data_IF_613312588230
#
_entry.id   IF_613312588230
#
_cell.length_a   1.000
_cell.length_b   1.000
_cell.length_c   1.000
_cell.angle_alpha   90.00
_cell.angle_beta   90.00
_cell.angle_gamma   90.00
#
_symmetry.space_group_name_H-M   'P 1'
#
loop_
_entity.id
_entity.type
_entity.pdbx_description
1 polymer ?
#
# COMPACT_ATOMS: atom_id res chain seq x y z
N UNK A 1 -53.70 -31.79 21.92
CA UNK A 1 -51.82 -31.78 21.91
C UNK A 1 -51.56 -31.16 20.70
N UNK A 2 -51.66 -29.89 20.38
CA UNK A 2 -51.41 -29.33 19.24
C UNK A 2 -49.79 -28.26 19.15
N UNK A 3 -49.27 -29.00 18.21
CA UNK A 3 -47.52 -28.74 17.82
C UNK A 3 -48.12 -27.56 16.45
N UNK A 4 -47.63 -26.81 17.33
CA UNK A 4 -47.64 -25.15 16.52
C UNK A 4 -46.14 -25.22 15.93
N UNK A 5 -46.75 -25.49 14.41
CA UNK A 5 -45.91 -25.18 13.33
C UNK A 5 -45.50 -23.77 13.41
N UNK A 6 -43.98 -23.38 13.57
CA UNK A 6 -43.48 -22.02 13.33
C UNK A 6 -44.00 -21.71 12.08
N UNK A 7 -44.73 -20.73 11.44
CA UNK A 7 -44.71 -20.33 10.18
C UNK A 7 -43.85 -19.18 10.21
N UNK A 8 -42.92 -19.48 8.86
CA UNK A 8 -41.67 -19.03 8.48
C UNK A 8 -41.92 -17.47 8.49
N UNK A 9 -41.38 -16.45 9.42
CA UNK A 9 -41.91 -14.83 9.80
C UNK A 9 -41.08 -14.81 8.50
N UNK A 10 -41.43 -13.87 7.43
CA UNK A 10 -41.21 -13.10 6.13
C UNK A 10 -40.84 -12.05 7.37
N UNK A 11 -39.12 -11.54 6.50
CA UNK A 11 -38.91 -10.43 7.12
C UNK A 11 -39.51 -9.14 6.62
N UNK A 12 -40.13 -8.92 7.69
CA UNK A 12 -40.88 -6.96 7.02
C UNK A 12 -40.27 -6.25 7.07
N UNK A 13 -38.87 -5.96 7.29
CA UNK A 13 -38.10 -4.60 7.34
C UNK A 13 -37.22 -4.84 5.97
N UNK A 14 -37.63 -4.40 4.74
CA UNK A 14 -37.21 -3.69 4.03
C UNK A 14 -36.02 -3.51 3.97
N UNK A 15 -34.91 -3.74 3.35
CA UNK A 15 -33.62 -3.21 3.17
C UNK A 15 -33.49 -2.07 2.13
N UNK A 16 -34.85 -2.15 1.26
CA UNK A 16 -34.82 -0.73 0.72
C UNK A 16 -34.90 0.43 1.53
N UNK A 17 -35.20 0.30 2.09
CA UNK A 17 -35.73 1.53 3.12
C UNK A 17 -35.49 1.94 4.32
N UNK A 18 -34.09 1.67 4.49
CA UNK A 18 -33.48 1.52 5.71
C UNK A 18 -32.38 2.68 5.99
N UNK A 19 -32.31 3.20 6.61
CA UNK A 19 -31.39 4.61 7.23
C UNK A 19 -31.74 5.83 7.68
N UNK A 20 -31.35 7.02 8.24
CA UNK A 20 -32.05 8.16 8.20
C UNK A 20 -31.33 9.46 7.16
N UNK A 21 -32.24 9.81 6.66
CA UNK A 21 -31.60 11.29 5.66
C UNK A 21 -31.27 12.33 7.08
N UNK A 22 -29.81 12.60 7.01
CA UNK A 22 -29.91 13.74 7.38
C UNK A 22 -29.07 15.70 6.77
N UNK A 23 -29.87 15.73 5.86
CA UNK A 23 -30.37 16.57 5.14
C UNK A 23 -29.05 16.50 4.29
N UNK A 24 -27.84 17.17 4.09
CA UNK A 24 -26.33 17.60 3.34
C UNK A 24 -25.09 16.43 4.10
N UNK A 25 -25.33 16.00 4.99
CA UNK A 25 -24.41 14.81 5.59
C UNK A 25 -23.76 13.97 4.66
N UNK A 26 -22.62 13.80 4.01
CA UNK A 26 -22.64 12.74 3.25
C UNK A 26 -21.97 11.63 4.14
N UNK A 27 -22.41 10.21 4.00
CA UNK A 27 -21.62 9.18 4.65
C UNK A 27 -20.96 8.42 3.21
N UNK A 28 -19.89 7.07 3.30
CA UNK A 28 -19.57 6.28 2.56
C UNK A 28 -20.44 4.96 3.57
N UNK A 29 -20.35 4.54 1.58
CA UNK A 29 -20.54 3.03 1.63
C UNK A 29 -19.68 1.96 1.03
N UNK A 30 -19.84 0.72 0.72
CA UNK A 30 -18.62 -0.26 0.49
C UNK A 30 -19.75 -0.94 -0.73
N UNK A 31 -19.66 -0.87 -2.16
CA UNK A 31 -20.25 -1.63 -2.69
C UNK A 31 -20.15 -3.28 -2.06
N UNK A 32 -19.01 -3.65 -1.38
CA UNK A 32 -18.65 -5.42 -0.96
C UNK A 32 -17.92 -5.01 -0.41
N UNK A 33 -16.82 -5.28 -0.16
CA UNK A 33 -15.79 -4.94 1.23
C UNK A 33 -15.29 -3.78 1.18
N UNK A 34 -14.20 -3.68 2.60
CA UNK A 34 -13.55 -2.30 3.04
C UNK A 34 -12.66 -1.95 1.96
N UNK A 35 -12.13 -1.18 1.76
CA UNK A 35 -10.85 -0.22 0.45
C UNK A 35 -9.42 -0.75 1.09
N UNK A 36 -9.42 -0.91 2.31
CA UNK A 36 -8.35 -1.65 2.59
C UNK A 36 -7.47 -2.85 2.24
N UNK A 37 -8.79 -3.74 2.02
CA UNK A 37 -8.80 -5.39 1.81
C UNK A 37 -8.47 -5.58 -0.03
N UNK A 38 -8.92 -4.43 -0.85
CA UNK A 38 -8.93 -4.90 -2.14
C UNK A 38 -7.79 -4.88 -2.71
N UNK A 39 -6.54 -4.50 -2.98
CA UNK A 39 -5.42 -4.75 -3.79
C UNK A 39 -4.52 -5.99 -2.51
N UNK A 40 -4.16 -6.99 -3.00
CA UNK A 40 -3.58 -7.88 -2.09
C UNK A 40 -2.05 -8.39 -3.10
N UNK A 41 -1.85 -7.40 -3.31
CA UNK A 41 -0.24 -7.44 -4.13
C UNK A 41 1.04 -7.49 -3.38
N UNK A 42 0.97 -7.59 -1.92
CA UNK A 42 2.46 -8.25 -1.13
C UNK A 42 1.94 -9.50 -1.39
N UNK A 43 0.78 -10.60 -0.81
CA UNK A 43 0.81 -11.78 -2.02
C UNK A 43 0.95 -12.15 -2.97
N UNK A 44 0.78 -11.38 -3.85
CA UNK A 44 0.12 -11.94 -4.93
C UNK A 44 1.83 -11.30 -5.87
N UNK A 45 2.53 -10.64 -5.71
CA UNK A 45 3.92 -10.27 -5.80
C UNK A 45 5.20 -10.91 -5.04
N UNK A 46 4.55 -11.67 -4.51
CA UNK A 46 5.39 -12.34 -3.31
C UNK A 46 6.39 -11.77 -2.44
N UNK A 47 5.85 -10.03 -1.87
CA UNK A 47 6.50 -9.03 -1.15
C UNK A 47 6.16 -9.56 -0.29
N UNK A 48 6.76 -10.35 0.96
CA UNK A 48 6.38 -10.53 2.34
C UNK A 48 7.70 -11.13 2.95
N UNK A 49 8.01 -10.89 4.28
CA UNK A 49 8.91 -11.41 4.81
C UNK A 49 9.31 -12.96 4.80
N UNK A 50 8.33 -13.72 4.73
CA UNK A 50 8.06 -15.44 4.32
C UNK A 50 8.51 -15.84 2.94
N UNK A 51 8.96 -15.27 1.93
CA UNK A 51 9.39 -15.90 1.21
C UNK A 51 10.90 -15.53 1.48
N UNK A 52 10.90 -14.07 1.60
CA UNK A 52 12.55 -13.78 2.05
C UNK A 52 12.97 -14.76 2.65
N UNK A 53 12.71 -15.47 3.98
CA UNK A 53 12.84 -16.26 4.59
C UNK A 53 13.24 -18.05 3.69
N UNK A 54 14.51 -18.52 3.39
CA UNK A 54 14.15 -19.56 2.60
C UNK A 54 13.68 -20.78 3.44
N UNK A 55 13.83 -20.78 4.75
CA UNK A 55 12.70 -21.87 5.38
C UNK A 55 11.74 -22.23 5.12
N UNK A 56 11.28 -23.29 4.98
CA UNK A 56 9.86 -23.45 4.26
C UNK A 56 9.71 -23.78 2.92
N UNK A 57 10.34 -23.21 2.01
CA UNK A 57 10.79 -23.51 0.64
C UNK A 57 10.66 -24.68 -0.01
N UNK A 58 11.67 -25.45 1.31
CA UNK A 58 12.12 -27.22 0.40
C UNK A 58 10.15 -27.91 0.83
N UNK A 59 9.27 -27.07 1.53
CA UNK A 59 8.06 -28.26 2.27
C UNK A 59 7.24 -28.37 0.23
N UNK A 60 7.03 -26.99 -0.59
CA UNK A 60 6.66 -27.21 -1.85
C UNK A 60 7.43 -28.91 -2.54
N UNK A 61 8.56 -29.14 -2.18
CA UNK A 61 9.18 -30.00 -2.95
C UNK A 61 9.58 -31.41 -2.23
N UNK A 62 7.91 -31.96 -1.54
CA UNK A 62 8.35 -32.81 -0.19
C UNK A 62 7.89 -34.07 -1.10
N UNK A 63 7.24 -34.61 -2.09
CA UNK A 63 7.35 -35.71 -3.18
C UNK A 63 8.64 -36.09 -3.50
N UNK A 64 9.65 -34.63 -3.34
CA UNK A 64 11.16 -35.51 -3.53
C UNK A 64 11.88 -36.51 -2.92
N UNK A 65 11.31 -36.42 -1.48
CA UNK A 65 11.38 -37.24 -0.17
C UNK A 65 11.40 -38.69 -1.18
N UNK A 66 10.77 -39.35 -1.77
CA UNK A 66 10.89 -40.73 -2.42
C UNK A 66 10.79 -40.43 -3.70
N UNK A 67 11.93 -40.72 -4.63
CA UNK A 67 12.72 -40.15 -5.66
C UNK A 67 11.57 -41.10 -7.14
N UNK A 68 11.36 -42.51 -6.49
CA UNK A 68 10.47 -43.38 -7.23
C UNK A 68 8.92 -42.94 -7.55
N UNK A 69 8.24 -42.52 -6.36
CA UNK A 69 6.93 -42.62 -6.01
C UNK A 69 6.69 -40.98 -6.83
N UNK A 70 7.82 -40.09 -6.72
CA UNK A 70 7.62 -39.05 -7.00
C UNK A 70 7.58 -38.72 -8.71
N UNK A 71 8.60 -39.96 -9.79
CA UNK A 71 8.27 -40.41 -11.07
C UNK A 71 7.02 -41.48 -11.29
N UNK A 72 6.52 -42.24 -10.26
CA UNK A 72 5.61 -42.67 -10.75
C UNK A 72 4.08 -42.17 -10.46
N UNK A 73 3.78 -41.19 -9.90
CA UNK A 73 2.67 -40.58 -9.47
C UNK A 73 1.80 -41.30 -9.34
N UNK A 74 2.08 -42.06 -8.24
CA UNK A 74 0.62 -42.87 -7.82
C UNK A 74 -0.36 -41.69 -6.50
N UNK A 75 0.43 -40.88 -5.95
CA UNK A 75 -0.60 -40.02 -5.30
C UNK A 75 -0.52 -38.57 -5.96
N UNK A 76 -2.20 -38.10 -6.29
CA UNK A 76 -2.60 -36.62 -6.44
C UNK A 76 -1.83 -35.77 -5.89
N UNK A 77 -1.16 -35.88 -4.61
CA UNK A 77 -1.05 -34.91 -3.42
C UNK A 77 0.42 -34.41 -3.74
N UNK A 78 0.89 -33.66 -4.79
CA UNK A 78 2.21 -33.17 -5.17
C UNK A 78 2.48 -31.80 -4.10
N UNK A 79 1.33 -30.78 -3.86
CA UNK A 79 1.60 -29.41 -3.33
C UNK A 79 1.31 -29.64 -1.73
N UNK A 80 1.54 -28.65 -1.15
CA UNK A 80 1.69 -28.17 0.41
C UNK A 80 0.23 -27.63 0.59
N UNK A 81 -0.73 -27.66 -0.07
CA UNK A 81 -2.23 -27.46 -0.01
C UNK A 81 -3.26 -27.95 -0.42
N UNK A 82 -2.95 -29.39 -1.12
CA UNK A 82 -3.66 -30.46 -2.25
C UNK A 82 -3.17 -30.80 -3.16
N UNK A 83 -3.55 -30.82 -4.02
CA UNK A 83 -3.23 -31.51 -5.23
C UNK A 83 -1.77 -30.93 -5.69
N UNK A 84 -1.56 -29.47 -6.35
CA UNK A 84 -0.38 -28.99 -6.46
C UNK A 84 -0.39 -27.69 -5.99
N UNK A 85 0.93 -26.97 -6.04
CA UNK A 85 1.34 -26.04 -5.18
C UNK A 85 0.58 -25.01 -5.88
N UNK A 86 -0.30 -24.99 -6.69
CA UNK A 86 -0.50 -23.47 -7.26
C UNK A 86 -2.38 -23.69 -8.19
N UNK A 87 -2.92 -24.17 -7.01
CA UNK A 87 -4.39 -24.81 -7.29
C UNK A 87 -5.10 -23.12 -7.81
N UNK A 88 -5.05 -22.77 -6.72
CA UNK A 88 -5.95 -21.31 -6.55
C UNK A 88 -4.69 -20.56 -5.51
N UNK A 89 -3.69 -19.95 -6.24
CA UNK A 89 -2.74 -18.77 -5.47
C UNK A 89 -3.88 -17.07 -5.40
N UNK A 90 -5.03 -16.81 -5.69
CA UNK A 90 -5.68 -15.90 -5.66
C UNK A 90 -6.98 -15.84 -4.68
N UNK A 91 -7.45 -17.04 -4.50
CA UNK A 91 -8.58 -17.18 -4.35
C UNK A 91 -9.19 -17.70 -2.76
N UNK A 92 -8.11 -18.88 -2.60
CA UNK A 92 -8.02 -19.47 -1.57
C UNK A 92 -7.62 -18.94 -0.21
N UNK A 93 -6.64 -18.31 -0.12
CA UNK A 93 -6.70 -18.01 1.01
C UNK A 93 -7.14 -16.75 1.80
N UNK A 94 -8.35 -15.79 0.58
CA UNK A 94 -9.05 -14.89 1.14
C UNK A 94 -10.37 -15.50 2.09
N UNK A 95 -10.31 -16.70 1.87
CA UNK A 95 -11.26 -17.42 2.99
C UNK A 95 -11.25 -16.96 4.64
N UNK A 96 -9.75 -16.75 4.73
CA UNK A 96 -9.77 -16.08 6.47
C UNK A 96 -9.93 -15.07 6.96
N UNK A 97 -11.01 -14.20 7.62
CA UNK A 97 -11.05 -12.86 8.10
C UNK A 97 -9.74 -12.20 8.04
N UNK A 98 -10.00 -11.28 7.32
CA UNK A 98 -8.47 -10.49 6.65
C UNK A 98 -8.96 -9.42 8.19
N UNK A 99 -7.82 -9.54 9.03
CA UNK A 99 -8.13 -8.16 10.24
C UNK A 99 -7.07 -7.18 10.12
N UNK A 100 -5.71 -7.59 9.38
CA UNK A 100 -5.02 -6.77 8.89
C UNK A 100 -4.46 -6.39 7.94
N UNK A 101 -5.86 -5.92 7.09
CA UNK A 101 -5.28 -5.37 5.54
C UNK A 101 -4.47 -4.71 5.06
N UNK A 102 -3.92 -5.29 3.93
CA UNK A 102 -2.61 -4.51 3.48
C UNK A 102 -2.37 -2.84 2.86
N UNK A 103 -4.38 -2.23 3.18
CA UNK A 103 -4.04 -0.43 2.88
C UNK A 103 -3.65 0.10 1.85
N UNK A 104 -3.54 1.77 1.67
CA UNK A 104 -2.95 1.76 0.45
C UNK A 104 -1.32 1.41 0.51
N UNK A 105 -1.08 1.29 -0.80
CA UNK A 105 0.34 0.66 -0.38
C UNK A 105 1.18 1.71 -2.10
N UNK A 106 0.47 2.27 -3.00
CA UNK A 106 1.55 3.19 -4.12
C UNK A 106 2.35 3.90 -3.68
N UNK A 107 3.57 3.73 -4.57
CA UNK A 107 4.87 4.87 -3.71
C UNK A 107 5.29 5.55 -5.00
N UNK A 108 4.45 5.78 -6.12
CA UNK A 108 4.64 6.57 -6.94
C UNK A 108 5.08 8.55 -6.81
N UNK A 109 4.25 8.47 -5.47
CA UNK A 109 4.61 9.54 -5.22
C UNK A 109 4.83 9.70 -3.42
N UNK A 110 5.56 10.54 -2.72
CA UNK A 110 6.10 10.63 -1.90
C UNK A 110 4.55 10.73 -0.60
N UNK A 111 5.04 10.25 0.62
CA UNK A 111 3.33 10.11 1.42
C UNK A 111 2.99 11.65 1.61
N UNK A 112 3.95 12.91 1.78
CA UNK A 112 3.60 13.93 1.94
C UNK A 112 2.59 14.35 0.53
N UNK A 113 3.05 14.00 -0.25
CA UNK A 113 2.70 14.50 -1.68
C UNK A 113 1.15 14.09 -1.94
N UNK A 114 0.53 12.98 -1.47
CA UNK A 114 -0.42 12.25 -1.36
C UNK A 114 -1.81 12.69 -0.28
N UNK A 115 -0.99 13.14 0.83
CA UNK A 115 -1.15 14.29 1.65
C UNK A 115 -1.78 15.16 1.33
N UNK A 116 -1.23 16.06 0.69
CA UNK A 116 -0.84 17.74 -0.40
C UNK A 116 -2.33 17.31 -1.32
N UNK A 117 -2.81 16.22 -1.58
CA UNK A 117 -3.36 16.64 -2.82
C UNK A 117 -4.77 15.95 -1.95
N UNK A 118 -5.15 15.08 -1.45
CA UNK A 118 -6.14 14.19 -1.18
C UNK A 118 -6.65 14.74 0.64
N UNK A 119 -5.89 15.23 1.35
CA UNK A 119 -6.28 16.41 2.55
C UNK A 119 -6.00 17.35 3.06
N UNK A 120 -7.35 18.27 3.28
CA UNK A 120 -6.74 19.42 3.99
C UNK A 120 -6.02 19.60 5.19
N UNK A 121 -5.67 18.21 5.54
CA UNK A 121 -4.64 18.24 6.96
C UNK A 121 -2.97 18.90 6.67
N UNK A 122 -2.97 18.59 5.44
CA UNK A 122 -1.50 19.42 5.11
C UNK A 122 -1.63 20.45 5.10
N UNK A 123 -2.59 21.26 5.04
CA UNK A 123 -2.37 22.70 5.88
C UNK A 123 -2.30 23.20 6.79
N UNK A 124 -2.20 21.98 7.88
CA UNK A 124 -2.51 22.65 9.25
C UNK A 124 -1.40 21.20 9.95
N UNK A 125 0.15 21.87 9.69
CA UNK A 125 0.76 20.77 10.24
C UNK A 125 1.17 20.88 11.68
N UNK A 126 0.85 21.53 12.36
CA UNK A 126 0.72 22.04 13.82
C UNK A 126 -0.11 21.25 14.57
N UNK A 127 -1.38 21.20 13.88
CA UNK A 127 -2.19 20.23 14.59
C UNK A 127 -2.04 18.94 14.41
N UNK A 128 -1.42 18.31 13.91
CA UNK A 128 -1.25 16.59 13.85
C UNK A 128 0.03 16.46 14.42
N UNK A 129 -0.04 14.99 15.17
CA UNK A 129 1.23 14.47 15.97
C UNK A 129 1.85 13.85 14.78
N UNK A 130 3.37 13.65 15.28
CA UNK A 130 4.54 13.05 14.05
C UNK A 130 3.98 12.13 13.64
N UNK A 131 3.12 10.92 14.49
CA UNK A 131 3.02 9.52 13.62
C UNK A 131 1.70 9.19 12.48
N UNK A 132 1.05 10.70 12.30
CA UNK A 132 0.12 10.51 11.39
C UNK A 132 0.70 11.78 10.70
N UNK A 133 1.55 12.45 10.21
CA UNK A 133 1.83 13.57 9.43
C UNK A 133 2.27 12.72 8.17
N UNK A 134 1.46 13.09 6.84
CA UNK A 134 2.05 12.35 6.19
C UNK A 134 0.78 11.53 5.87
N UNK A 135 0.10 11.05 6.74
CA UNK A 135 -0.56 9.45 6.83
C UNK A 135 -2.27 9.70 6.04
N UNK A 136 -2.61 11.03 6.31
CA UNK A 136 -4.11 10.84 5.70
C UNK A 136 -4.07 11.45 4.84
N UNK A 137 -5.07 10.49 3.87
CA UNK A 137 -6.02 10.88 2.54
C UNK A 137 -7.41 10.96 2.35
N UNK A 138 -7.68 12.06 3.43
CA UNK A 138 -9.23 12.51 3.62
C UNK A 138 -9.20 13.85 3.85
N UNK A 139 -10.07 14.44 4.19
CA UNK A 139 -10.95 15.49 4.48
C UNK A 139 -11.59 15.91 5.55
N UNK A 140 -11.21 16.14 6.71
CA UNK A 140 -11.60 16.44 8.09
C UNK A 140 -12.66 17.38 8.23
N UNK A 141 -13.92 17.16 8.74
CA UNK A 141 -14.35 18.15 9.98
C UNK A 141 -14.25 18.58 10.71
N UNK A 142 -14.01 19.84 11.28
CA UNK A 142 -13.97 20.09 12.80
C UNK A 142 -15.14 20.88 13.75
N UNK A 143 -15.62 19.95 14.47
CA UNK A 143 -16.78 20.12 15.23
C UNK A 143 -16.39 20.49 16.78
N UNK A 144 -16.61 21.68 16.74
CA UNK A 144 -16.62 22.61 18.45
C UNK A 144 -18.05 22.46 19.11
N UNK A 145 -17.97 21.57 20.36
CA UNK A 145 -18.95 21.09 20.61
C UNK A 145 -19.17 22.18 21.87
N UNK A 146 -18.30 22.59 22.55
CA UNK A 146 -18.46 23.39 23.72
C UNK A 146 -16.97 24.30 23.98
N UNK A 147 -17.30 25.50 24.69
CA UNK A 147 -16.12 26.25 25.12
C UNK A 147 -16.62 26.39 26.77
N UNK A 148 -15.62 26.48 27.65
CA UNK A 148 -15.76 27.16 29.14
C UNK A 148 -14.65 27.62 29.71
N UNK A 149 -14.70 28.46 30.41
CA UNK A 149 -14.08 28.93 31.68
C UNK A 149 -13.70 28.76 33.17
N UNK A 150 -12.32 28.68 33.12
CA UNK A 150 -11.88 27.87 33.80
C UNK A 150 -10.91 28.60 34.59
N UNK A 151 -11.12 29.33 36.16
CA UNK A 151 -10.29 29.82 36.94
C UNK A 151 -8.87 28.72 37.34
N UNK A 152 -7.62 29.70 37.56
CA UNK A 152 -6.47 28.92 36.98
C UNK A 152 -5.50 29.52 38.42
N UNK A 153 -5.28 28.62 39.12
CA UNK A 153 -4.66 29.69 40.44
C UNK A 153 -3.38 29.25 40.31
N UNK A 154 -2.21 30.20 40.11
CA UNK A 154 -1.26 30.07 39.76
C UNK A 154 -0.09 30.39 41.19
N UNK A 155 -0.68 31.04 41.96
CA UNK A 155 -0.62 31.48 42.94
C UNK A 155 -1.92 32.46 43.99
N UNK A 156 -1.51 32.55 45.33
CA UNK A 156 -2.61 32.93 46.25
C UNK A 156 -3.08 34.16 45.64
N UNK A 157 -2.04 35.25 44.78
CA UNK A 157 -2.21 36.53 44.33
C UNK A 157 -2.67 36.54 42.92
N UNK A 158 -2.29 35.10 42.10
CA UNK A 158 -1.94 35.09 40.71
C UNK A 158 -3.17 34.13 39.84
N UNK A 159 -4.25 34.66 39.87
CA UNK A 159 -5.32 34.16 38.86
C UNK A 159 -5.73 34.66 37.99
N UNK A 160 -5.46 33.09 36.72
CA UNK A 160 -5.85 33.70 35.40
C UNK A 160 -7.03 32.71 35.20
N UNK A 161 -7.35 33.10 34.16
CA UNK A 161 -8.76 32.67 32.96
C UNK A 161 -8.35 32.24 32.16
N UNK A 162 -8.25 30.52 31.86
CA UNK A 162 -8.23 29.65 31.06
C UNK A 162 -9.37 29.11 30.35
N UNK A 163 -9.61 28.89 29.31
CA UNK A 163 -10.34 28.41 28.42
C UNK A 163 -10.69 26.68 28.46
N UNK A 164 -11.25 25.99 28.85
CA UNK A 164 -11.46 24.63 28.54
C UNK A 164 -12.20 24.68 26.96
N UNK A 165 -11.73 23.80 26.26
CA UNK A 165 -12.31 23.27 24.58
C UNK A 165 -12.52 21.81 24.53
N UNK A 166 -13.89 21.41 24.37
CA UNK A 166 -14.09 20.19 23.44
C UNK A 166 -14.94 20.42 21.97
N UNK A 167 -13.99 19.06 21.63
CA UNK A 167 -14.40 18.92 20.26
C UNK A 167 -13.89 17.49 19.21
N UNK A 168 -14.82 16.90 18.72
CA UNK A 168 -14.69 15.93 17.92
C UNK A 168 -14.29 16.73 16.31
N UNK A 169 -13.26 15.58 15.81
CA UNK A 169 -12.84 16.23 14.34
C UNK A 169 -13.25 14.47 13.81
N UNK A 170 -13.19 14.51 12.70
CA UNK A 170 -14.50 13.56 11.79
C UNK A 170 -14.68 13.45 10.05
N UNK A 171 -14.76 12.78 9.35
CA UNK A 171 -14.42 12.47 7.83
C UNK A 171 -15.75 12.07 7.42
N UNK A 172 -16.47 11.51 7.91
CA UNK A 172 -17.42 10.11 7.53
C UNK A 172 -17.31 9.17 6.72
N UNK A 173 -15.79 8.83 6.74
CA UNK A 173 -15.72 8.01 5.74
C UNK A 173 -15.05 7.07 6.62
N UNK A 174 -15.35 6.84 7.78
CA UNK A 174 -14.88 5.63 8.72
C UNK A 174 -13.97 6.17 10.17
N UNK A 175 -13.50 7.49 9.76
CA UNK A 175 -12.05 7.80 10.88
C UNK A 175 -13.27 9.48 11.33
N UNK A 176 -12.66 9.17 12.79
CA UNK A 176 -12.91 10.11 13.35
C UNK A 176 -12.43 10.04 15.19
N UNK A 177 -12.29 11.31 15.84
CA UNK A 177 -11.67 11.52 16.92
C UNK A 177 -12.33 12.43 17.79
N UNK A 178 -12.32 12.58 19.17
CA UNK A 178 -12.00 13.67 19.32
C UNK A 178 -11.13 13.86 20.95
N UNK A 179 -10.98 15.23 21.77
CA UNK A 179 -10.44 16.03 22.42
C UNK A 179 -10.98 16.95 22.69
N UNK A 180 -9.83 17.45 24.48
CA UNK A 180 -10.58 17.84 25.26
C UNK A 180 -8.84 18.86 25.75
N UNK A 181 -8.83 20.19 26.12
CA UNK A 181 -7.76 20.85 26.20
C UNK A 181 -8.13 22.34 26.80
N UNK A 182 -7.49 22.43 28.12
CA UNK A 182 -7.56 23.75 29.15
C UNK A 182 -6.29 23.94 28.51
N UNK A 183 -5.94 25.38 27.99
CA UNK A 183 -4.89 26.59 27.75
C UNK A 183 -5.30 28.13 28.23
N UNK A 184 -4.32 28.86 27.93
CA UNK A 184 -4.40 30.75 28.21
C UNK A 184 -5.59 30.77 27.60
N UNK A 185 -5.76 30.71 25.85
CA UNK A 185 -6.43 30.89 24.90
C UNK A 185 -7.45 30.61 24.19
N UNK A 186 -8.55 31.04 23.61
CA UNK A 186 -9.42 30.14 22.92
C UNK A 186 -8.65 29.61 21.77
N UNK A 187 -7.95 30.28 21.14
CA UNK A 187 -6.86 29.55 19.82
C UNK A 187 -6.05 28.46 20.42
N UNK A 188 -5.42 28.39 21.34
CA UNK A 188 -4.22 27.56 21.77
C UNK A 188 -5.35 26.45 22.22
N UNK A 189 -6.49 26.61 23.12
CA UNK A 189 -7.16 25.61 23.83
C UNK A 189 -7.97 24.86 22.62
N UNK A 190 -8.59 25.46 21.37
CA UNK A 190 -8.60 25.07 20.37
C UNK A 190 -7.67 24.06 19.30
N UNK A 191 -6.32 24.61 19.39
CA UNK A 191 -5.24 24.12 18.69
C UNK A 191 -4.75 22.51 19.55
N UNK A 192 -4.80 22.57 20.65
CA UNK A 192 -4.12 21.99 21.74
C UNK A 192 -5.53 20.23 21.70
N UNK A 193 -6.61 20.96 21.71
CA UNK A 193 -7.82 20.17 21.75
C UNK A 193 -7.92 19.28 20.39
N UNK A 194 -7.57 19.75 19.43
CA UNK A 194 -7.60 19.26 17.69
C UNK A 194 -6.71 18.51 17.46
N UNK A 195 -4.86 18.48 18.25
CA UNK A 195 -3.88 17.90 17.95
C UNK A 195 -4.22 16.78 18.88
N UNK A 196 -4.81 16.64 20.68
CA UNK A 196 -5.19 15.74 21.14
C UNK A 196 -6.42 14.46 20.65
N UNK A 197 -7.41 15.30 19.90
CA UNK A 197 -8.15 14.70 18.97
C UNK A 197 -7.86 13.75 17.91
N UNK A 198 -6.75 14.02 17.31
CA UNK A 198 -5.78 13.66 16.17
C UNK A 198 -5.22 12.22 16.67
N UNK A 199 -4.45 12.89 17.94
CA UNK A 199 -3.87 11.32 18.76
C UNK A 199 -4.49 9.90 19.14
N UNK A 200 -6.31 10.96 19.75
CA UNK A 200 -6.96 9.72 20.15
C UNK A 200 -7.60 9.48 18.77
N UNK A 201 -7.62 9.05 17.29
CA UNK A 201 -8.19 8.78 16.72
C UNK A 201 -8.97 7.39 16.88
N UNK A 202 -10.00 7.28 16.46
CA UNK A 202 -10.64 5.80 16.19
C UNK A 202 -10.89 5.44 14.54
N UNK A 203 -10.31 4.28 13.89
CA UNK A 203 -10.96 3.88 12.70
C UNK A 203 -12.29 2.96 12.92
N UNK A 204 -13.09 2.37 12.58
CA UNK A 204 -14.41 1.86 12.41
C UNK A 204 -14.20 1.06 11.15
N UNK A 205 -14.55 -0.51 11.53
CA UNK A 205 -15.12 -1.11 10.60
C UNK A 205 -16.21 -0.92 9.58
N UNK A 206 -16.56 -0.78 8.44
CA UNK A 206 -18.04 -0.15 8.27
C UNK A 206 -18.79 -1.34 6.98
N UNK A 207 -17.79 -2.09 7.06
CA UNK A 207 -18.77 -3.50 6.35
C UNK A 207 -19.71 -4.01 6.96
N UNK A 208 -19.95 -3.79 8.15
CA UNK A 208 -21.32 -4.45 8.68
C UNK A 208 -22.38 -2.87 9.00
N UNK A 209 -22.05 -1.43 8.12
CA UNK A 209 -22.62 -0.37 8.61
C UNK A 209 -23.46 0.24 9.70
N UNK A 210 -22.70 -0.61 11.18
CA UNK A 210 -23.32 -0.73 12.20
C UNK A 210 -23.10 -1.62 13.13
N UNK A 211 -23.41 -1.42 14.53
CA UNK A 211 -23.12 -2.53 15.62
C UNK A 211 -24.10 -3.96 15.47
N UNK A 212 -23.75 -4.67 15.05
CA UNK A 212 -23.92 -6.11 15.21
C UNK A 212 -24.94 -7.25 16.41
N UNK A 213 -24.45 -6.32 17.53
CA UNK A 213 -24.79 -6.93 18.84
C UNK A 213 -24.51 -5.50 19.93
N UNK A 214 -25.69 -5.33 20.83
CA UNK A 214 -25.76 -4.10 21.87
C UNK A 214 -24.18 -4.05 22.72
N UNK A 215 -23.44 -3.35 22.49
CA UNK A 215 -22.62 -2.68 23.53
C UNK A 215 -22.86 -2.29 24.63
N UNK A 216 -22.56 -2.61 25.52
CA UNK A 216 -22.72 -1.37 26.97
C UNK A 216 -21.35 -0.94 27.72
N UNK A 217 -20.78 0.41 27.37
CA UNK A 217 -20.16 0.49 28.19
C UNK A 217 -20.28 1.86 29.08
N UNK A 218 -18.99 1.93 30.19
CA UNK A 218 -19.39 2.87 31.34
C UNK A 218 -17.93 4.01 31.21
N UNK A 219 -18.32 5.36 30.70
CA UNK A 219 -17.27 6.13 30.79
C UNK A 219 -17.31 7.39 31.61
N UNK A 220 -16.59 7.25 33.05
CA UNK A 220 -17.24 8.16 34.22
C UNK A 220 -17.98 8.34 34.65
N UNK A 221 -18.99 7.51 34.69
CA UNK A 221 -20.66 7.77 35.33
C UNK A 221 -21.52 7.54 34.20
N UNK A 222 -21.12 7.75 33.24
CA UNK A 222 -21.93 7.87 31.94
C UNK A 222 -22.46 6.46 31.46
N UNK A 223 -23.42 6.20 31.36
CA UNK A 223 -23.58 4.06 31.12
C UNK A 223 -24.22 4.75 29.41
N UNK A 224 -23.76 4.14 28.55
CA UNK A 224 -23.81 4.12 27.19
C UNK A 224 -23.95 3.06 26.52
N UNK A 225 -25.21 2.70 25.39
CA UNK A 225 -25.48 1.86 24.74
C UNK A 225 -25.36 1.65 23.64
N UNK A 226 -24.82 1.34 22.84
CA UNK A 226 -24.84 1.47 21.47
C UNK A 226 -25.82 0.16 20.74
N UNK A 227 -26.16 -0.22 20.18
CA UNK A 227 -27.31 -0.97 19.76
C UNK A 227 -27.41 -1.08 18.16
N UNK A 228 -27.73 -2.47 17.42
CA UNK A 228 -28.22 -2.68 16.45
C UNK A 228 -29.43 -1.59 16.20
N UNK A 229 -29.80 -1.04 15.04
CA UNK A 229 -31.05 -0.17 14.90
C UNK A 229 -31.34 0.08 13.06
N UNK A 230 -32.53 0.23 12.53
CA UNK A 230 -33.16 0.19 11.70
C UNK A 230 -32.72 1.58 10.99
N UNK A 231 -32.27 2.62 11.61
CA UNK A 231 -32.05 3.52 11.17
C UNK A 231 -31.45 4.18 12.05
N UNK A 232 -30.27 5.53 11.93
CA UNK A 232 -30.00 6.01 13.08
C UNK A 232 -30.86 7.06 14.08
N UNK A 233 -30.42 6.12 15.62
CA UNK A 233 -31.67 7.11 16.55
C UNK A 233 -30.50 6.85 17.89
N UNK A 234 -30.73 8.35 17.98
CA UNK A 234 -29.56 8.74 18.74
C UNK A 234 -29.87 10.55 19.53
N UNK A 235 -29.66 10.74 20.53
CA UNK A 235 -29.16 12.82 20.57
C UNK A 235 -28.85 13.19 19.10
N UNK A 236 -29.40 14.46 19.07
CA UNK A 236 -28.41 15.22 17.94
C UNK A 236 -27.19 15.41 17.50
N UNK A 237 -26.47 15.72 18.77
CA UNK A 237 -24.65 15.62 18.57
C UNK A 237 -24.62 14.18 18.74
N UNK A 238 -25.04 13.45 19.35
CA UNK A 238 -24.72 11.88 19.09
C UNK A 238 -24.84 11.17 17.60
N UNK A 239 -25.85 11.53 17.04
CA UNK A 239 -26.23 11.11 15.71
C UNK A 239 -24.81 11.61 14.54
N UNK A 240 -25.02 13.04 14.92
CA UNK A 240 -23.94 13.46 14.33
C UNK A 240 -22.22 12.48 14.72
N UNK A 241 -21.95 12.44 15.76
CA UNK A 241 -20.78 12.23 15.84
C UNK A 241 -20.68 10.53 15.01
N UNK A 242 -21.61 9.23 15.37
CA UNK A 242 -21.98 8.65 14.68
C UNK A 242 -22.03 8.30 12.78
N UNK A 243 -22.56 9.61 12.27
CA UNK A 243 -22.65 10.18 11.07
C UNK A 243 -20.81 9.94 10.55
N UNK A 244 -19.80 10.74 11.75
CA UNK A 244 -18.59 11.44 11.19
C UNK A 244 -17.97 9.75 11.64
N UNK A 245 -18.54 9.01 11.80
CA UNK A 245 -17.84 7.42 11.32
C UNK A 245 -18.57 7.02 10.36
N UNK A 246 -19.51 7.17 9.72
CA UNK A 246 -20.05 6.91 8.49
C UNK A 246 -21.64 5.78 8.91
N UNK A 247 -21.59 5.79 10.01
CA UNK A 247 -22.40 4.72 9.99
C UNK A 247 -23.98 4.63 9.71
N UNK A 248 -25.03 3.37 9.51
CA UNK A 248 -25.94 4.04 8.88
C UNK A 248 -27.21 3.43 10.24
N UNK A 249 -26.59 2.72 10.66
CA UNK A 249 -27.61 1.31 11.20
C UNK A 249 -27.39 1.16 12.61
N UNK A 250 -27.21 2.46 13.04
CA UNK A 250 -26.59 2.28 14.70
C UNK A 250 -27.55 3.31 15.66
N UNK A 251 -28.31 2.63 16.95
CA UNK A 251 -28.76 3.25 17.61
C UNK A 251 -28.05 3.47 18.94
N UNK A 252 -27.64 4.42 19.88
CA UNK A 252 -27.25 4.98 20.44
C UNK A 252 -28.41 5.86 21.91
N UNK A 253 -27.95 5.45 22.73
CA UNK A 253 -28.45 5.74 23.85
C UNK A 253 -27.36 6.25 25.40
N UNK A 254 -28.01 7.23 25.76
CA UNK A 254 -26.73 8.00 27.01
C UNK A 254 -27.42 8.18 28.48
N UNK A 255 -27.38 7.13 28.92
CA UNK A 255 -27.90 7.03 30.48
C UNK A 255 -27.03 7.57 31.57
N UNK A 256 -27.55 9.06 32.28
CA UNK A 256 -26.41 9.14 33.31
C UNK A 256 -26.37 8.78 34.69
N UNK A 257 -26.12 8.09 35.00
CA UNK A 257 -26.18 7.32 36.70
C UNK A 257 -26.76 8.18 38.00
N UNK A 258 -26.77 9.45 37.79
CA UNK A 258 -27.45 10.54 38.53
C UNK A 258 -28.64 11.34 37.91
N UNK A 259 -29.84 11.72 38.40
CA UNK A 259 -30.85 12.44 37.25
C UNK A 259 -30.51 13.95 38.10
N UNK A 260 -29.56 14.08 39.03
CA UNK A 260 -28.53 15.17 39.77
C UNK A 260 -27.89 15.99 39.15
N UNK A 261 -27.03 15.61 37.70
CA UNK A 261 -25.96 15.73 37.22
C UNK A 261 -26.58 16.29 36.30
N UNK A 262 -25.89 17.54 35.60
CA UNK A 262 -26.70 18.23 34.37
C UNK A 262 -25.71 17.66 32.95
N UNK A 263 -26.42 17.33 31.88
CA UNK A 263 -25.67 16.49 30.90
C UNK A 263 -24.06 17.55 30.31
N UNK A 264 -23.38 16.87 30.77
CA UNK A 264 -22.03 17.88 30.53
C UNK A 264 -21.91 17.54 28.82
N UNK A 265 -21.86 18.27 28.21
CA UNK A 265 -21.04 18.25 26.69
C UNK A 265 -20.33 17.20 26.43
N UNK A 266 -18.92 17.23 27.42
CA UNK A 266 -17.60 16.50 27.33
C UNK A 266 -17.75 15.06 27.48
N UNK A 267 -19.16 14.66 28.70
CA UNK A 267 -19.36 13.15 29.04
C UNK A 267 -20.56 12.67 27.75
N UNK A 268 -20.90 13.25 27.06
CA UNK A 268 -21.99 12.87 25.82
C UNK A 268 -21.09 12.91 24.97
N UNK A 269 -19.90 13.43 24.43
CA UNK A 269 -19.16 13.22 23.35
C UNK A 269 -17.99 11.81 23.72
N UNK A 270 -17.10 11.96 25.29
CA UNK A 270 -16.44 10.61 25.69
C UNK A 270 -17.13 9.68 26.12
N UNK A 271 -18.49 9.31 26.01
CA UNK A 271 -18.84 7.86 26.14
C UNK A 271 -19.37 7.51 24.58
N UNK A 272 -20.02 8.04 23.52
CA UNK A 272 -19.61 7.49 22.50
C UNK A 272 -19.08 7.45 22.03
N UNK A 273 -16.99 8.18 21.97
CA UNK A 273 -16.35 7.77 21.26
C UNK A 273 -15.78 6.48 22.24
N UNK A 274 -15.88 5.99 23.49
CA UNK A 274 -15.73 5.34 24.31
C UNK A 274 -16.26 3.61 23.98
N UNK A 275 -17.70 4.15 23.56
CA UNK A 275 -18.70 2.79 23.57
C UNK A 275 -18.43 2.22 21.79
N UNK A 276 -18.02 3.80 20.70
CA UNK A 276 -17.46 3.27 19.87
C UNK A 276 -15.84 2.36 19.48
N UNK A 277 -15.03 2.19 19.97
CA UNK A 277 -13.65 1.91 20.91
C UNK A 277 -13.97 0.67 20.90
N UNK A 278 -14.92 0.27 21.99
CA UNK A 278 -15.28 -0.66 22.69
C UNK A 278 -16.29 -1.75 21.66
N UNK A 279 -16.89 -1.48 20.09
CA UNK A 279 -17.21 -2.36 19.22
C UNK A 279 -15.82 -2.86 18.28
N UNK A 280 -16.16 -4.20 18.58
CA UNK A 280 -15.86 -5.05 17.71
C UNK A 280 -16.42 -5.86 16.27
N UNK A 281 -15.16 -6.16 15.38
CA UNK A 281 -16.05 -6.33 14.59
C UNK A 281 -16.60 -7.16 13.98
N UNK A 282 -17.57 -7.80 12.60
CA UNK A 282 -17.68 -9.19 12.68
C UNK A 282 -16.71 -10.44 12.33
N UNK A 283 -15.83 -9.94 11.75
CA UNK A 283 -15.07 -10.58 10.69
C UNK A 283 -13.61 -10.92 12.08
N UNK A 284 -13.37 -9.87 13.11
CA UNK A 284 -12.77 -10.08 14.13
C UNK A 284 -13.45 -11.25 15.31
N UNK A 285 -14.63 -11.20 15.55
CA UNK A 285 -15.15 -11.73 16.50
C UNK A 285 -15.35 -13.57 15.70
N UNK A 286 -15.45 -13.44 14.25
CA UNK A 286 -15.35 -14.60 13.76
C UNK A 286 -14.00 -15.61 13.85
N UNK A 287 -13.12 -14.65 13.56
CA UNK A 287 -11.85 -15.08 13.84
C UNK A 287 -11.24 -15.16 15.20
N UNK A 288 -11.66 -14.35 16.28
CA UNK A 288 -11.48 -15.00 18.03
C UNK A 288 -11.96 -16.37 18.28
N UNK A 289 -13.23 -16.80 17.52
CA UNK A 289 -14.00 -17.76 17.63
C UNK A 289 -13.20 -19.25 16.70
N UNK A 290 -12.28 -19.08 16.12
CA UNK A 290 -11.58 -19.55 14.99
C UNK A 290 -12.63 -20.74 13.70
N UNK A 291 -13.63 -19.65 13.45
CA UNK A 291 -14.91 -19.88 12.48
C UNK A 291 -14.77 -19.21 11.42
N UNK A 292 -14.97 -19.89 10.34
CA UNK A 292 -15.01 -19.40 9.39
C UNK A 292 -16.35 -18.39 8.86
N UNK A 293 -16.32 -17.27 8.94
CA UNK A 293 -17.37 -16.02 8.93
C UNK A 293 -18.24 -16.38 7.02
N UNK A 294 -19.61 -16.61 7.04
CA UNK A 294 -20.61 -17.32 6.23
C UNK A 294 -19.81 -15.77 4.76
N UNK A 295 -20.22 -14.92 5.25
CA UNK A 295 -19.74 -13.64 3.80
C UNK A 295 -18.30 -13.90 2.99
N UNK A 296 -17.55 -14.73 3.63
CA UNK A 296 -16.37 -14.71 2.80
C UNK A 296 -16.02 -16.60 2.38
N UNK A 297 -16.82 -17.18 2.53
CA UNK A 297 -17.56 -18.68 1.91
C UNK A 297 -17.13 -19.00 0.56
N UNK A 298 -17.58 -17.77 -0.30
CA UNK A 298 -17.43 -17.70 -1.45
C UNK A 298 -15.88 -17.77 -2.20
N UNK A 299 -15.12 -17.29 -1.70
CA UNK A 299 -14.00 -17.50 -2.15
C UNK A 299 -13.04 -18.78 -2.37
N UNK A 300 -13.69 -19.58 -1.32
CA UNK A 300 -13.23 -21.02 -1.31
C UNK A 300 -13.94 -21.87 -2.66
N UNK A 301 -15.03 -21.04 -3.56
CA UNK A 301 -15.48 -21.65 -4.30
C UNK A 301 -14.85 -22.22 -5.80
N UNK A 302 -13.60 -21.41 -5.95
CA UNK A 302 -12.73 -22.01 -7.53
C UNK A 302 -12.09 -22.85 -7.27
N UNK A 303 -11.60 -23.46 -5.55
CA UNK A 303 -10.63 -24.50 -5.07
C UNK A 303 -11.70 -25.49 -4.76
N UNK A 304 -12.67 -25.59 -4.53
CA UNK A 304 -14.16 -26.94 -4.55
C UNK A 304 -14.26 -26.72 -6.23
N UNK A 305 -14.28 -26.02 -7.09
CA UNK A 305 -14.66 -26.57 -8.66
C UNK A 305 -13.51 -27.33 -9.29
N UNK A 306 -12.20 -26.35 -9.14
CA UNK A 306 -11.13 -27.50 -9.66
C UNK A 306 -11.22 -28.97 -9.26
N UNK A 307 -11.41 -29.03 -7.59
CA UNK A 307 -11.46 -30.63 -7.30
C UNK A 307 -12.47 -31.65 -7.64
N UNK A 308 -13.25 -30.31 -7.80
CA UNK A 308 -14.73 -31.38 -9.02
C UNK A 308 -14.61 -31.86 -10.29
N UNK A 309 -13.59 -31.07 -10.90
CA UNK A 309 -13.35 -31.11 -12.08
C UNK A 309 -11.72 -31.69 -12.73
N UNK A 310 -11.06 -31.79 -11.43
CA UNK A 310 -9.33 -32.97 -12.26
C UNK A 310 -10.00 -34.25 -12.41
N UNK A 311 -11.21 -34.80 -12.48
CA UNK A 311 -11.37 -36.04 -12.44
C UNK A 311 -10.65 -36.25 -14.51
N UNK A 312 -10.18 -37.50 -14.77
CA UNK A 312 -9.89 -37.38 -16.08
C UNK A 312 -8.04 -37.19 -16.27
N UNK A 313 -8.28 -36.57 -17.37
CA UNK A 313 -6.79 -36.31 -17.86
C UNK A 313 -6.38 -34.86 -17.06
N UNK A 314 -6.95 -34.26 -16.17
CA UNK A 314 -6.22 -33.06 -15.40
C UNK A 314 -5.98 -33.31 -14.31
N UNK A 315 -5.97 -35.04 -13.83
CA UNK A 315 -5.39 -35.59 -12.54
C UNK A 315 -3.88 -36.23 -12.92
N UNK A 316 -3.60 -36.11 -14.79
CA UNK A 316 -2.87 -37.05 -15.32
C UNK A 316 -1.60 -36.40 -15.09
N UNK A 317 -0.68 -36.53 -14.43
CA UNK A 317 1.11 -36.14 -14.29
C UNK A 317 1.54 -36.92 -15.38
N UNK A 318 2.69 -36.42 -16.26
CA UNK A 318 3.20 -36.93 -17.25
C UNK A 318 4.60 -38.11 -16.64
N UNK A 319 4.07 -39.38 -17.03
CA UNK A 319 4.95 -41.02 -16.35
C UNK A 319 6.78 -40.03 -16.83
N UNK A 320 7.55 -40.59 -15.80
CA UNK A 320 9.00 -40.18 -15.95
C UNK A 320 9.32 -39.10 -15.68
N UNK A 321 8.57 -37.97 -14.96
CA UNK A 321 8.79 -36.64 -14.94
C UNK A 321 8.16 -35.90 -13.98
N UNK A 322 9.27 -35.72 -12.55
CA UNK A 322 8.90 -34.53 -11.59
C UNK A 322 8.74 -33.03 -11.86
N UNK A 323 9.44 -32.49 -12.76
CA UNK A 323 9.76 -31.42 -13.16
C UNK A 323 10.90 -30.90 -12.93
N UNK A 324 11.59 -31.19 -11.67
CA UNK A 324 12.70 -31.16 -11.38
C UNK A 324 14.48 -31.35 -11.81
N UNK A 325 14.95 -30.83 -12.54
CA UNK A 325 15.74 -31.23 -13.60
C UNK A 325 17.68 -30.46 -12.59
N UNK A 326 17.98 -31.02 -12.24
CA UNK A 326 19.23 -30.87 -11.78
C UNK A 326 20.25 -30.70 -12.75
N UNK A 327 20.87 -29.14 -12.72
CA UNK A 327 22.13 -29.35 -13.40
C UNK A 327 23.01 -30.52 -13.10
N UNK A 328 23.11 -30.80 -14.73
CA UNK A 328 24.46 -32.14 -14.73
C UNK A 328 25.83 -31.80 -15.17
N UNK A 329 25.41 -30.68 -16.31
CA UNK A 329 27.04 -30.26 -17.07
C UNK A 329 27.14 -28.36 -16.98
N UNK A 330 28.27 -28.04 -17.18
CA UNK A 330 28.87 -27.01 -17.34
C UNK A 330 28.76 -26.58 -18.59
N UNK A 331 27.69 -25.55 -19.00
CA UNK A 331 27.98 -25.00 -20.40
C UNK A 331 28.49 -23.58 -20.50
N UNK A 332 29.55 -23.19 -21.16
CA UNK A 332 29.76 -21.59 -21.67
C UNK A 332 29.74 -21.59 -22.63
N UNK A 333 29.08 -21.06 -23.83
CA UNK A 333 29.07 -20.43 -25.03
C UNK A 333 29.85 -18.56 -25.31
N UNK A 334 30.23 -18.47 -24.27
CA UNK A 334 30.83 -17.27 -24.37
C UNK A 334 32.01 -17.25 -25.37
N UNK A 335 32.43 -16.85 -26.54
CA UNK A 335 33.26 -15.95 -27.85
C UNK A 335 33.87 -15.13 -27.38
N UNK A 336 35.39 -15.39 -27.78
CA UNK A 336 35.66 -14.19 -27.61
C UNK A 336 35.50 -13.28 -28.71
N UNK A 337 36.04 -11.85 -28.40
CA UNK A 337 34.95 -10.84 -29.34
C UNK A 337 35.08 -10.50 -30.84
N UNK A 338 36.58 -10.79 -31.19
CA UNK A 338 36.16 -11.03 -32.79
C UNK A 338 36.11 -12.53 -33.42
N UNK A 339 35.54 -13.34 -32.23
CA UNK A 339 34.46 -14.37 -33.23
C UNK A 339 33.07 -14.38 -32.65
N UNK A 340 32.69 -13.19 -32.31
CA UNK A 340 31.42 -12.93 -32.37
C UNK A 340 30.99 -11.71 -32.91
N UNK A 341 32.11 -11.03 -33.53
CA UNK A 341 32.28 -10.01 -34.07
C UNK A 341 31.02 -9.97 -35.66
N UNK A 342 31.03 -11.48 -36.51
CA UNK A 342 30.67 -11.53 -37.71
C UNK A 342 30.02 -12.68 -37.11
N UNK A 343 29.66 -13.38 -35.89
CA UNK A 343 28.85 -14.92 -35.86
C UNK A 343 27.32 -14.89 -35.92
N UNK A 344 26.76 -13.97 -36.22
CA UNK A 344 25.47 -13.36 -36.34
C UNK A 344 24.91 -12.70 -37.56
N UNK A 345 25.84 -12.88 -38.35
CA UNK A 345 25.67 -11.41 -39.65
C UNK A 345 25.31 -12.54 -40.84
N UNK A 346 24.90 -13.31 -40.79
CA UNK A 346 23.53 -14.29 -41.81
C UNK A 346 22.46 -14.11 -41.11
N UNK A 347 22.28 -14.00 -39.91
CA UNK A 347 21.07 -13.89 -39.46
C UNK A 347 20.45 -12.67 -38.65
N UNK A 348 21.17 -11.87 -39.00
CA UNK A 348 20.64 -10.36 -38.80
C UNK A 348 21.82 -9.76 -39.98
N UNK A 349 22.19 -7.99 -39.36
CA UNK A 349 22.94 -7.47 -40.24
C UNK A 349 23.82 -7.44 -39.43
N UNK A 350 25.54 -7.19 -40.39
CA UNK A 350 26.86 -6.93 -39.71
C UNK A 350 27.12 -6.18 -38.73
N UNK A 351 27.98 -6.36 -37.74
CA UNK A 351 28.50 -5.70 -36.76
C UNK A 351 27.28 -5.62 -35.46
N UNK A 352 26.28 -6.99 -35.66
CA UNK A 352 25.52 -7.13 -34.77
C UNK A 352 25.08 -6.14 -33.10
N UNK A 353 26.50 -6.63 -32.73
CA UNK A 353 26.82 -6.23 -31.47
C UNK A 353 26.79 -4.74 -31.15
N UNK A 354 27.28 -4.42 -32.39
CA UNK A 354 28.03 -2.76 -32.09
C UNK A 354 27.11 -1.90 -30.75
N UNK A 355 28.05 -1.31 -30.13
CA UNK A 355 27.85 -0.62 -28.37
C UNK A 355 26.80 -1.04 -27.64
N UNK A 356 27.02 -2.41 -27.57
CA UNK A 356 26.73 -3.49 -26.61
C UNK A 356 27.87 -3.46 -25.34
N UNK A 357 27.36 -2.92 -24.11
CA UNK A 357 28.51 -2.89 -23.15
C UNK A 357 28.12 -3.85 -22.64
N UNK A 358 27.03 -4.58 -22.16
CA UNK A 358 26.81 -6.14 -21.60
C UNK A 358 27.58 -7.06 -22.35
N UNK A 359 27.39 -7.33 -23.31
CA UNK A 359 27.73 -8.36 -24.42
C UNK A 359 29.06 -8.76 -25.14
N UNK A 360 29.80 -7.56 -24.80
CA UNK A 360 30.90 -7.46 -25.80
C UNK A 360 32.01 -6.81 -24.42
N UNK A 361 33.48 -7.52 -24.61
CA UNK A 361 34.41 -6.97 -23.41
C UNK A 361 35.23 -5.64 -24.13
N UNK A 362 34.71 -5.07 -25.90
CA UNK A 362 35.52 -3.92 -26.49
C UNK A 362 34.17 -3.00 -27.35
N UNK A 363 33.55 -2.64 -26.24
CA UNK A 363 32.09 -2.44 -26.86
C UNK A 363 32.01 -1.28 -28.12
N UNK A 364 33.18 -0.55 -28.14
CA UNK A 364 33.57 0.37 -29.50
C UNK A 364 33.49 -0.68 -30.38
N UNK A 365 33.89 -2.22 -30.68
CA UNK A 365 34.15 -2.74 -31.98
C UNK A 365 32.87 -2.88 -32.58
N UNK A 366 33.35 -2.74 -34.05
CA UNK A 366 32.18 -3.15 -35.32
C UNK A 366 31.23 -1.32 -35.14
N UNK A 367 31.81 -0.12 -34.23
CA UNK A 367 30.55 1.06 -34.03
C UNK A 367 31.27 1.71 -35.27
N UNK A 368 30.73 2.67 -35.63
CA UNK A 368 30.89 3.57 -37.39
C UNK A 368 31.84 4.58 -36.47
N UNK A 369 32.72 5.60 -37.06
CA UNK A 369 33.05 6.50 -36.36
C UNK A 369 32.40 7.58 -36.30
N UNK A 370 31.13 7.61 -36.24
CA UNK A 370 30.14 8.82 -35.83
C UNK A 370 29.40 8.32 -34.67
N UNK A 371 29.19 7.54 -34.39
CA UNK A 371 28.46 6.30 -33.08
C UNK A 371 29.77 6.60 -32.06
N UNK A 372 31.04 5.86 -32.47
CA UNK A 372 32.21 6.71 -31.64
C UNK A 372 32.29 7.89 -30.78
N UNK A 373 31.89 9.11 -31.62
CA UNK A 373 32.07 10.29 -31.66
C UNK A 373 30.67 10.86 -30.69
N UNK A 374 29.81 10.50 -31.51
CA UNK A 374 28.55 10.38 -30.56
C UNK A 374 28.59 10.54 -28.82
N UNK A 375 28.91 9.19 -28.44
CA UNK A 375 29.41 8.55 -27.28
C UNK A 375 30.42 9.63 -26.54
N UNK A 376 31.38 10.64 -26.97
CA UNK A 376 32.54 11.27 -26.95
C UNK A 376 31.26 12.44 -26.25
N UNK A 377 30.73 13.27 -27.47
CA UNK A 377 30.30 14.27 -27.71
C UNK A 377 29.11 14.43 -26.41
N UNK A 378 28.74 13.56 -26.31
CA UNK A 378 27.69 13.22 -24.95
C UNK A 378 28.45 13.36 -23.79
N UNK A 379 29.78 12.65 -23.48
CA UNK A 379 30.14 12.45 -22.16
C UNK A 379 31.60 13.76 -21.88
N UNK A 380 31.31 14.94 -23.05
CA UNK A 380 32.21 16.10 -22.70
C UNK A 380 30.87 17.34 -22.12
N UNK A 381 29.46 16.70 -21.58
CA UNK A 381 28.97 17.67 -21.22
C UNK A 381 29.50 17.81 -19.72
N UNK A 382 30.05 17.34 -19.33
CA UNK A 382 30.99 17.83 -17.88
C UNK A 382 32.09 18.17 -17.69
N UNK A 383 32.52 19.08 -17.09
CA UNK A 383 34.27 19.35 -16.64
C UNK A 383 34.93 18.52 -16.84
N UNK A 384 35.62 18.59 -17.79
CA UNK A 384 36.84 17.39 -16.94
C UNK A 384 38.09 18.06 -16.06
N UNK A 385 38.47 17.03 -15.49
CA UNK A 385 39.58 17.69 -14.52
C UNK A 385 40.53 18.33 -14.87
N UNK A 386 40.90 19.27 -14.89
CA UNK A 386 42.41 19.94 -15.13
C UNK A 386 43.62 19.05 -14.67
N UNK A 387 43.97 18.01 -15.23
CA UNK A 387 44.96 17.02 -14.91
C UNK A 387 45.82 16.75 -16.30
N UNK A 388 46.49 17.62 -16.69
CA UNK A 388 47.38 17.48 -18.18
C UNK A 388 48.53 18.78 -17.40
N UNK A 389 49.70 18.44 -18.54
CA UNK A 389 50.66 19.42 -18.67
C UNK A 389 50.43 20.32 -19.71
N UNK A 390 49.90 21.77 -19.50
CA UNK A 390 49.17 22.19 -20.76
C UNK A 390 50.64 23.21 -21.39
N UNK A 391 50.46 22.59 -22.33
CA UNK A 391 51.92 23.02 -23.62
C UNK A 391 50.73 23.99 -24.04
N UNK A 392 51.88 24.74 -25.11
CA UNK A 392 51.52 26.15 -25.76
C UNK A 392 51.03 25.38 -27.45
N UNK A 393 50.41 24.10 -27.39
CA UNK A 393 50.37 23.21 -28.56
C UNK A 393 49.06 23.42 -28.92
N UNK A 394 48.66 23.41 -30.02
CA UNK A 394 46.92 23.87 -30.73
C UNK A 394 46.34 22.59 -30.52
N UNK A 395 45.39 21.34 -29.81
CA UNK A 395 45.01 20.82 -30.28
C UNK A 395 43.70 20.44 -31.64
N UNK A 396 43.71 19.35 -32.05
CA UNK A 396 42.73 19.40 -33.43
C UNK A 396 41.58 20.06 -32.88
N UNK A 397 40.97 20.14 -31.60
CA UNK A 397 39.46 20.72 -30.95
C UNK A 397 39.52 22.25 -31.26
N UNK A 398 40.80 22.81 -30.51
CA UNK A 398 40.87 24.61 -30.57
C UNK A 398 40.51 24.85 -32.65
N UNK A 399 41.67 24.07 -33.37
CA UNK A 399 41.60 24.34 -34.34
C UNK A 399 40.33 24.28 -35.17
N UNK A 400 39.70 22.88 -34.59
CA UNK A 400 38.18 23.20 -35.36
C UNK A 400 37.12 24.44 -35.14
N UNK A 401 37.24 24.95 -33.51
CA UNK A 401 36.40 25.92 -33.23
C UNK A 401 37.03 27.00 -33.78
N UNK A 402 38.18 27.24 -34.22
CA UNK A 402 38.82 28.44 -34.56
C UNK A 402 37.60 28.75 -36.42
N UNK A 403 38.19 27.36 -36.62
CA UNK A 403 37.44 27.01 -38.22
C UNK A 403 35.72 27.39 -38.37
N UNK A 404 35.36 27.48 -36.73
CA UNK A 404 33.28 27.08 -37.39
C UNK A 404 33.18 25.73 -37.68
N UNK A 405 33.91 24.61 -37.16
CA UNK A 405 34.04 23.36 -38.07
C UNK A 405 33.55 21.91 -36.38
N UNK A 406 32.37 21.49 -36.41
CA UNK A 406 32.60 20.49 -35.66
C UNK A 406 32.92 19.22 -35.81
N UNK A 407 32.66 18.37 -34.58
CA UNK A 407 33.35 16.76 -34.63
C UNK A 407 32.86 16.05 -35.69
N UNK A 408 31.62 16.48 -36.25
CA UNK A 408 30.60 16.02 -37.45
C UNK A 408 31.39 15.67 -38.38
N UNK A 409 32.26 17.20 -38.95
CA UNK A 409 32.88 17.47 -40.48
C UNK A 409 34.25 16.63 -40.61
N UNK A 410 34.75 16.22 -39.59
CA UNK A 410 36.06 15.10 -39.34
C UNK A 410 35.26 13.56 -39.73
N UNK A 411 33.92 13.28 -40.26
CA UNK A 411 33.39 12.17 -40.19
C UNK A 411 33.92 11.13 -41.69
N UNK A 412 35.12 11.26 -42.49
CA UNK A 412 35.73 10.24 -43.36
C UNK A 412 37.09 10.27 -42.46
N UNK A 413 37.26 11.38 -41.25
CA UNK A 413 39.34 11.14 -40.89
C UNK A 413 39.28 9.68 -39.60
N UNK A 414 39.63 9.26 -39.65
CA UNK A 414 40.18 8.23 -38.44
C UNK A 414 39.89 8.82 -37.12
N UNK A 415 39.88 10.21 -36.87
CA UNK A 415 39.86 10.57 -35.26
C UNK A 415 38.40 10.51 -34.89
N UNK A 416 38.53 10.07 -34.00
CA UNK A 416 37.23 10.27 -32.76
C UNK A 416 37.17 10.83 -31.77
N UNK A 417 38.49 10.86 -30.93
CA UNK A 417 38.46 12.28 -30.00
C UNK A 417 39.31 13.17 -30.35
N UNK A 418 38.80 14.34 -30.74
CA UNK A 418 39.45 14.96 -30.87
C UNK A 418 40.61 16.14 -30.04
N UNK A 419 40.33 15.97 -28.89
CA UNK A 419 41.26 16.41 -27.74
C UNK A 419 42.34 16.09 -27.53
N UNK A 420 42.33 14.99 -28.28
CA UNK A 420 43.99 14.16 -27.71
C UNK A 420 44.88 14.88 -28.27
N UNK A 421 45.70 15.02 -27.76
CA UNK A 421 47.54 15.75 -28.65
C UNK A 421 48.18 14.55 -29.07
N UNK A 422 47.77 14.04 -30.22
CA UNK A 422 48.35 12.95 -31.11
C UNK A 422 48.64 12.90 -32.40
N UNK A 423 49.15 12.46 -32.94
CA UNK A 423 49.32 12.55 -34.77
C UNK A 423 48.09 11.55 -35.16
N UNK A 424 47.75 11.75 -35.99
CA UNK A 424 47.23 11.26 -36.82
C UNK A 424 47.11 9.53 -36.93
N UNK A 425 48.87 8.80 -37.22
CA UNK A 425 48.59 7.61 -37.26
C UNK A 425 48.36 7.03 -35.87
N UNK A 426 48.85 7.66 -34.81
CA UNK A 426 48.51 7.21 -33.61
C UNK A 426 47.29 7.28 -33.23
N UNK A 427 45.88 7.98 -33.68
CA UNK A 427 44.75 7.89 -33.88
C UNK A 427 44.00 6.02 -34.60
N UNK A 428 44.91 6.95 -35.50
CA UNK A 428 44.72 4.89 -36.53
C UNK A 428 45.17 3.46 -35.59
N UNK A 429 46.23 3.69 -35.29
CA UNK A 429 46.76 2.98 -34.02
C UNK A 429 45.79 2.58 -32.86
N UNK A 430 45.07 3.39 -32.28
CA UNK A 430 44.18 2.97 -31.40
C UNK A 430 43.21 2.64 -31.27
N UNK A 431 42.45 2.58 -32.74
CA UNK A 431 41.30 2.27 -33.23
C UNK A 431 41.04 1.05 -34.09
N UNK A 432 42.62 0.87 -34.52
CA UNK A 432 42.42 -0.02 -35.80
C UNK A 432 41.71 -1.61 -35.46
N UNK A 433 42.18 -2.07 -34.23
CA UNK A 433 41.31 -3.50 -33.21
C UNK A 433 39.75 -3.53 -33.82
N UNK A 434 39.18 -2.39 -33.62
CA UNK A 434 37.62 -1.75 -33.61
C UNK A 434 36.95 -2.11 -34.56
N UNK A 435 37.45 -2.37 -35.94
CA UNK A 435 36.99 -2.49 -37.57
C UNK A 435 37.74 -3.57 -38.61
#
# INVERSE_FOLDING_TARGET
MFRLTAASQKNLNSWYTKGTMRGGVPRIYYAWMRPGSFTRRRFEKMRNPFVDLETGTSLYFRDTRDSAEAIAHAADSKGIKGMDNAIDLYNEYRIVPDLYPEGFQWKHKLNTEYNQWRSNTWLTPDLIPKEHRGRFLCNFQLNIVAYDMRVVKFSPKDHRQWIYCVLYVGSGKGIAGWGRAVAPSTQEAKKEAIREAFSNIIAVDLEQEGPMYPVRVNADGVRVLLYPARRIVANFRVADILCAFGFQHAGCRINLKATNNPKSPTHTVEGVFEAVKALRSVSEIAASRGKVPHSLIYNIYPYLEEIRRRKGMMAMHPPGKDGLLMPDRVVDNRLPDHLKKGYYDDVYWKDFFAGSDEHLNEPRMGLRGDEMRRRLEEAQTSPAPTTAKDTRRRTLEDVLKRLGKTTRDLGSIPIVNPRVDVGLPTHIKRNYQLH
#
